data_IF_371158484855
#
_entry.id   IF_371158484855
#
_cell.length_a   1.000
_cell.length_b   1.000
_cell.length_c   1.000
_cell.angle_alpha   90.00
_cell.angle_beta   90.00
_cell.angle_gamma   90.00
#
_symmetry.space_group_name_H-M   'P 1'
#
loop_
_entity.id
_entity.type
_entity.pdbx_description
1 polymer ?
#
# COMPACT_ATOMS: atom_id res chain seq x y z
N UNK A 1 26.31 -15.94 0.33
CA UNK A 1 24.96 -15.24 -0.22
C UNK A 1 25.11 -13.61 -0.55
N UNK A 2 24.39 -13.87 -2.12
CA UNK A 2 24.18 -12.49 -2.42
C UNK A 2 22.95 -12.55 -1.85
N UNK A 3 22.79 -11.02 -1.20
CA UNK A 3 21.54 -10.12 -0.22
C UNK A 3 20.44 -10.34 -1.90
N UNK A 4 19.75 -11.19 -1.95
CA UNK A 4 18.19 -10.97 -2.53
C UNK A 4 18.13 -8.92 -2.13
N UNK A 5 17.71 -8.25 -2.87
CA UNK A 5 17.23 -6.77 -2.35
C UNK A 5 16.00 -7.35 -2.12
N UNK A 6 15.37 -6.85 -0.85
CA UNK A 6 13.98 -6.51 -0.49
C UNK A 6 13.60 -5.99 -1.25
N UNK A 7 13.43 -5.33 -2.14
CA UNK A 7 12.70 -4.54 -3.48
C UNK A 7 12.59 -5.56 -4.39
N UNK A 8 12.00 -5.77 -5.35
CA UNK A 8 11.42 -6.35 -6.32
C UNK A 8 12.16 -5.06 -7.45
N UNK A 9 12.26 -5.82 -8.29
CA UNK A 9 13.12 -5.47 -9.57
C UNK A 9 12.07 -4.17 -10.43
N UNK A 10 12.60 -3.30 -10.54
CA UNK A 10 11.95 -1.86 -11.04
C UNK A 10 10.56 -1.90 -11.73
N UNK A 11 10.86 -2.77 -12.70
CA UNK A 11 9.84 -3.18 -13.73
C UNK A 11 8.46 -4.24 -12.65
N UNK A 12 8.86 -4.61 -12.20
CA UNK A 12 7.77 -5.47 -11.65
C UNK A 12 7.10 -4.01 -10.38
N UNK A 13 8.31 -3.64 -9.85
CA UNK A 13 7.79 -2.30 -8.93
C UNK A 13 6.79 -1.89 -9.03
N UNK A 14 6.89 -1.46 -10.37
CA UNK A 14 6.09 -0.56 -11.25
C UNK A 14 4.38 -1.40 -11.62
N UNK A 15 4.84 -2.51 -12.15
CA UNK A 15 3.60 -3.30 -12.14
C UNK A 15 2.39 -3.44 -11.24
N UNK A 16 3.53 -3.60 -9.89
CA UNK A 16 3.19 -3.80 -8.19
C UNK A 16 2.31 -2.25 -7.90
N UNK A 17 2.76 -1.21 -8.34
CA UNK A 17 2.23 -0.05 -8.37
C UNK A 17 0.75 0.47 -9.00
N UNK A 18 0.58 -0.39 -10.34
CA UNK A 18 -0.27 -0.12 -11.00
C UNK A 18 -1.86 -1.11 -10.48
N UNK A 19 -1.14 -2.42 -9.94
CA UNK A 19 -2.23 -3.36 -9.41
C UNK A 19 -2.78 -3.32 -8.17
N UNK A 20 -2.77 -1.54 -7.64
CA UNK A 20 -3.22 -1.16 -6.58
C UNK A 20 -4.46 -0.48 -7.53
N UNK A 21 -4.78 -0.09 -8.57
CA UNK A 21 -5.73 0.23 -9.18
C UNK A 21 -6.83 -0.60 -9.46
N UNK A 22 -7.90 -0.21 -8.62
CA UNK A 22 -9.21 -1.42 -9.50
C UNK A 22 -9.05 -1.33 -10.71
N UNK A 23 -8.60 -2.45 -11.57
CA UNK A 23 -8.54 -3.35 -12.55
C UNK A 23 -10.66 -3.53 -13.06
N UNK A 24 -10.61 -2.49 -13.95
CA UNK A 24 -11.93 -3.24 -14.69
C UNK A 24 -11.36 -4.21 -15.06
N UNK A 25 -12.61 -5.64 -14.82
CA UNK A 25 -11.99 -6.86 -15.12
C UNK A 25 -12.99 -7.18 -17.17
N UNK A 26 -13.46 -6.21 -17.46
CA UNK A 26 -13.64 -5.71 -18.83
C UNK A 26 -12.57 -5.13 -19.78
N UNK A 27 -11.74 -4.92 -18.71
CA UNK A 27 -10.47 -3.85 -19.57
C UNK A 27 -9.13 -4.18 -18.68
N UNK A 28 -8.66 -5.28 -18.75
CA UNK A 28 -7.16 -5.63 -17.86
C UNK A 28 -6.74 -5.00 -18.20
N UNK A 29 -4.88 -4.61 -17.48
CA UNK A 29 -4.15 -3.85 -18.07
C UNK A 29 -3.87 -4.64 -19.10
N UNK A 30 -2.87 -4.24 -20.02
CA UNK A 30 -2.06 -5.04 -20.80
C UNK A 30 -0.64 -5.84 -20.06
N UNK A 31 -0.71 -6.84 -21.32
CA UNK A 31 0.03 -7.86 -20.80
C UNK A 31 1.51 -7.85 -20.29
N UNK A 32 1.92 -6.36 -20.85
CA UNK A 32 3.16 -6.22 -20.98
C UNK A 32 3.33 -5.36 -18.87
N UNK A 33 1.76 -5.02 -18.90
CA UNK A 33 1.89 -4.01 -17.28
C UNK A 33 0.98 -4.90 -16.24
N UNK A 34 0.73 -6.16 -16.82
CA UNK A 34 0.57 -7.05 -15.26
C UNK A 34 1.83 -7.63 -14.43
N UNK A 35 0.90 -7.73 -13.16
CA UNK A 35 2.42 -8.68 -12.48
C UNK A 35 2.27 -10.15 -12.89
N UNK A 36 3.98 -10.64 -12.50
CA UNK A 36 3.96 -11.98 -13.10
C UNK A 36 3.23 -12.64 -12.34
N UNK A 37 2.82 -13.91 -12.83
CA UNK A 37 2.31 -14.94 -12.01
C UNK A 37 2.81 -15.34 -10.89
N UNK A 38 3.87 -15.34 -10.01
CA UNK A 38 4.91 -15.38 -9.36
C UNK A 38 4.54 -14.65 -7.78
N UNK A 39 3.85 -13.20 -8.27
CA UNK A 39 3.33 -12.53 -7.33
C UNK A 39 1.82 -12.80 -7.41
N UNK A 40 1.18 -13.66 -5.69
CA UNK A 40 0.13 -13.81 -5.63
C UNK A 40 -0.59 -12.79 -4.88
N UNK A 41 -2.10 -12.44 -4.46
CA UNK A 41 -2.34 -12.07 -3.29
C UNK A 41 -2.33 -12.59 -2.33
N UNK A 42 -2.01 -11.81 -1.20
CA UNK A 42 -1.62 -12.43 0.25
C UNK A 42 -3.03 -13.10 0.62
N UNK A 43 -4.16 -12.94 0.33
CA UNK A 43 -5.55 -13.60 0.78
C UNK A 43 -5.25 -15.05 0.32
N UNK A 44 -4.72 -15.27 -0.57
CA UNK A 44 -4.98 -17.02 -1.14
C UNK A 44 -4.00 -17.43 -0.02
N UNK A 45 -3.29 -16.84 0.58
CA UNK A 45 -2.14 -17.98 1.61
C UNK A 45 -2.64 -17.72 3.19
N UNK A 46 -3.12 -16.69 3.36
CA UNK A 46 -3.80 -16.48 4.41
C UNK A 46 -5.49 -16.09 4.48
N UNK A 47 -6.30 -16.75 5.55
CA UNK A 47 -7.67 -16.33 5.71
C UNK A 47 -8.25 -15.58 7.24
N UNK A 48 -6.99 -14.84 7.68
CA UNK A 48 -7.63 -13.95 8.70
C UNK A 48 -7.32 -12.57 8.35
N UNK A 49 -7.38 -12.35 7.25
CA UNK A 49 -7.61 -11.16 6.49
C UNK A 49 -9.03 -11.09 5.98
N UNK A 50 -9.90 -10.30 6.27
CA UNK A 50 -11.16 -9.84 6.55
C UNK A 50 -11.59 -9.40 4.68
N UNK A 51 -12.54 -10.01 4.37
CA UNK A 51 -12.94 -9.00 2.93
C UNK A 51 -12.92 -7.42 2.84
N UNK A 52 -12.11 -7.11 2.35
CA UNK A 52 -12.17 -5.30 2.21
C UNK A 52 -11.59 -5.07 3.41
N UNK A 53 -10.45 -5.86 3.86
CA UNK A 53 -9.40 -5.42 4.48
C UNK A 53 -8.45 -4.05 3.84
N UNK A 54 -8.71 -4.27 2.43
CA UNK A 54 -7.96 -3.47 1.98
C UNK A 54 -8.62 -1.84 1.43
N UNK A 55 -9.44 -1.72 1.60
CA UNK A 55 -10.46 -0.50 0.92
C UNK A 55 -11.05 0.30 1.39
N UNK A 56 -10.85 1.58 1.53
CA UNK A 56 -11.63 2.60 2.27
C UNK A 56 -12.83 2.90 0.81
N UNK A 57 -13.93 3.65 1.58
CA UNK A 57 -15.30 3.86 0.58
C UNK A 57 -15.25 5.34 1.58
N UNK A 58 -15.92 6.59 0.66
CA UNK A 58 -16.40 7.29 1.22
C UNK A 58 -17.67 7.97 1.88
N UNK A 59 -17.77 8.91 2.89
CA UNK A 59 -18.97 8.38 3.99
C UNK A 59 -19.79 9.62 3.16
N UNK A 60 -21.17 8.88 2.68
CA UNK A 60 -22.37 10.10 2.85
C UNK A 60 -22.32 11.35 3.53
N UNK A 61 -23.08 11.93 3.22
CA UNK A 61 -23.22 13.01 4.39
C UNK A 61 -24.09 13.38 5.95
N UNK A 62 -24.83 11.62 5.77
CA UNK A 62 -25.36 11.15 7.26
C UNK A 62 -24.13 10.23 7.80
N UNK A 63 -23.21 9.98 7.07
CA UNK A 63 -21.94 9.38 8.05
C UNK A 63 -22.09 8.06 7.56
N UNK A 64 -23.20 7.49 6.42
CA UNK A 64 -23.23 6.35 6.17
C UNK A 64 -21.68 5.59 5.25
N UNK A 65 -21.36 4.57 4.99
CA UNK A 65 -20.48 4.25 4.20
C UNK A 65 -21.31 4.40 2.38
N UNK A 66 -20.42 4.89 1.78
CA UNK A 66 -20.76 5.22 0.03
C UNK A 66 -20.49 3.79 -0.51
N UNK A 67 -21.15 3.68 -2.15
CA UNK A 67 -20.18 2.76 -2.88
C UNK A 67 -18.69 3.24 -3.50
N UNK A 68 -18.86 4.77 -3.13
CA UNK A 68 -17.49 5.37 -4.01
C UNK A 68 -16.36 4.85 -3.17
N UNK A 69 -15.67 4.43 -3.68
CA UNK A 69 -14.04 3.78 -3.12
C UNK A 69 -13.45 5.62 -3.21
N UNK A 70 -12.71 5.40 -2.10
CA UNK A 70 -11.78 6.23 -1.68
C UNK A 70 -10.13 6.03 -1.86
N UNK A 71 -9.97 5.02 -0.70
CA UNK A 71 -8.34 4.78 -0.73
C UNK A 71 -8.57 3.46 -0.69
N UNK A 72 -7.42 2.93 -1.60
CA UNK A 72 -6.73 1.26 -2.08
C UNK A 72 -5.37 1.11 -1.48
N UNK A 73 -5.77 -0.26 -0.94
CA UNK A 73 -4.05 -1.34 -0.91
C UNK A 73 -4.00 -2.39 -1.55
N UNK A 74 -3.14 -3.06 -2.34
CA UNK A 74 -3.32 -4.59 -1.99
C UNK A 74 -1.42 -4.99 -1.71
N UNK A 75 -1.58 -5.87 -1.28
CA UNK A 75 -0.38 -6.79 -0.63
C UNK A 75 -0.03 -8.04 -1.95
N UNK A 76 0.66 -7.98 -2.18
CA UNK A 76 1.33 -8.77 -3.46
C UNK A 76 2.43 -9.66 -2.52
N UNK A 77 2.54 -11.28 -2.58
CA UNK A 77 3.46 -11.99 -2.04
C UNK A 77 4.11 -12.68 -3.39
N UNK A 78 5.41 -12.68 -2.80
CA UNK A 78 6.48 -13.58 -4.03
C UNK A 78 7.27 -14.77 -3.37
N UNK A 79 6.26 -15.87 -2.92
CA UNK A 79 7.03 -17.14 -2.50
C UNK A 79 8.33 -17.75 -2.66
N UNK A 80 8.94 -17.43 -3.84
CA UNK A 80 9.84 -17.71 -4.31
C UNK A 80 11.38 -17.10 -4.28
N UNK A 81 11.00 -15.17 -4.04
CA UNK A 81 12.33 -14.45 -3.91
C UNK A 81 11.52 -14.38 -1.93
N UNK A 82 10.65 -14.55 -1.53
CA UNK A 82 10.26 -14.05 -0.13
C UNK A 82 10.45 -13.00 -0.07
N UNK A 83 9.61 -12.13 -0.91
CA UNK A 83 8.84 -10.97 -1.03
C UNK A 83 7.63 -10.70 -0.69
N UNK A 84 7.09 -9.58 0.19
CA UNK A 84 5.97 -9.11 0.38
C UNK A 84 5.93 -7.35 -0.03
N UNK A 85 5.40 -6.83 -0.77
CA UNK A 85 4.72 -5.65 -1.08
C UNK A 85 3.44 -5.21 -1.30
N UNK A 86 3.88 -4.08 -0.39
CA UNK A 86 1.91 -3.40 -0.49
C UNK A 86 2.43 -2.74 -1.57
N UNK A 87 1.06 -2.47 -2.21
CA UNK A 87 0.73 -1.14 -2.66
C UNK A 87 -0.17 -0.34 -2.92
N UNK A 88 0.33 1.18 -2.51
CA UNK A 88 -0.67 1.67 -2.48
C UNK A 88 -1.34 2.73 -3.84
N UNK A 89 -2.79 2.48 -3.82
CA UNK A 89 -3.93 3.29 -4.63
C UNK A 89 -3.32 4.80 -4.87
N UNK A 90 -3.27 5.57 -5.80
CA UNK A 90 -3.22 6.53 -6.46
C UNK A 90 -4.12 7.16 -6.35
N UNK A 91 -4.14 8.93 -7.12
CA UNK A 91 -5.91 9.19 -6.94
C UNK A 91 -6.15 9.08 -8.79
N UNK A 92 -7.73 8.89 -8.69
CA UNK A 92 -7.83 8.74 -10.27
C UNK A 92 -8.60 10.26 -10.72
N UNK A 93 -8.24 11.27 -10.40
CA UNK A 93 -8.12 12.29 -10.81
C UNK A 93 -7.18 13.25 -10.29
N UNK A 94 -5.98 13.29 -11.44
CA UNK A 94 -5.08 13.83 -11.27
C UNK A 94 -4.77 15.92 -11.17
N UNK A 95 -6.55 16.25 -12.19
CA UNK A 95 -6.76 17.60 -12.22
C UNK A 95 -7.29 18.15 -10.68
N UNK A 96 -8.23 17.44 -9.76
CA UNK A 96 -8.50 17.77 -8.56
C UNK A 96 -7.13 18.24 -7.13
N UNK A 97 -6.53 17.28 -7.97
CA UNK A 97 -5.18 17.17 -6.62
C UNK A 97 -4.84 18.55 -6.39
N UNK A 98 -5.02 19.74 -6.77
CA UNK A 98 -3.76 20.93 -6.74
C UNK A 98 -4.76 21.18 -5.40
N UNK A 99 -5.64 20.92 -5.17
CA UNK A 99 -6.53 21.19 -3.80
C UNK A 99 -5.97 20.74 -2.69
N UNK A 100 -6.27 19.10 -3.04
CA UNK A 100 -5.81 17.91 -1.96
C UNK A 100 -3.94 17.82 -2.23
N UNK A 101 -3.43 18.44 -2.51
CA UNK A 101 -1.89 18.70 -2.15
C UNK A 101 -1.35 19.50 -1.02
N UNK A 102 -2.90 20.46 -0.44
CA UNK A 102 -2.00 21.06 0.72
C UNK A 102 -1.65 20.95 1.77
N UNK A 103 -1.53 19.33 2.18
CA UNK A 103 -0.73 18.67 3.17
C UNK A 103 -0.39 17.24 2.72
N UNK A 104 0.33 16.93 1.23
CA UNK A 104 0.98 16.23 0.77
C UNK A 104 0.34 15.09 0.85
N UNK A 105 -0.77 14.43 0.85
CA UNK A 105 -1.65 13.37 1.07
C UNK A 105 -1.31 12.73 2.17
N UNK A 106 -0.99 13.31 3.68
CA UNK A 106 -1.39 13.34 4.97
C UNK A 106 -3.42 12.33 5.41
N UNK A 107 -3.92 13.90 4.97
CA UNK A 107 -5.27 13.19 5.22
C UNK A 107 -5.84 11.83 4.37
N UNK A 108 -5.26 11.62 3.44
CA UNK A 108 -6.02 10.50 2.63
C UNK A 108 -4.99 8.97 2.98
N UNK A 109 -3.44 9.50 3.36
CA UNK A 109 -3.31 8.13 4.27
C UNK A 109 -3.79 7.85 5.86
N UNK A 110 -3.93 8.89 6.39
CA UNK A 110 -4.78 8.93 7.84
C UNK A 110 -6.10 8.12 7.76
N UNK A 111 -6.86 8.32 6.40
CA UNK A 111 -8.24 7.24 6.16
C UNK A 111 -8.00 5.70 6.13
N UNK A 112 -6.76 5.27 5.66
CA UNK A 112 -6.39 4.10 5.34
C UNK A 112 -5.42 3.60 6.49
N UNK A 113 -4.62 4.29 7.12
CA UNK A 113 -3.26 3.31 7.86
C UNK A 113 -4.06 2.78 8.80
N UNK A 114 -5.04 2.62 9.77
CA UNK A 114 -5.22 1.57 10.56
C UNK A 114 -5.43 0.66 9.98
N UNK A 115 -6.09 0.27 8.55
CA UNK A 115 -5.95 -1.01 7.89
C UNK A 115 -4.89 -1.48 7.43
N UNK A 116 -4.23 -0.76 6.72
CA UNK A 116 -2.70 -1.07 6.47
C UNK A 116 -1.55 -1.96 7.36
N UNK A 117 -1.79 -0.76 8.32
CA UNK A 117 -0.77 -1.38 9.56
C UNK A 117 -1.52 -2.45 10.43
N UNK A 118 -2.86 -2.57 10.54
CA UNK A 118 -3.16 -4.07 11.10
C UNK A 118 -2.81 -4.92 10.11
N UNK A 119 -2.99 -4.90 9.01
CA UNK A 119 -2.84 -6.19 8.14
C UNK A 119 -1.03 -6.42 8.19
N UNK A 120 -0.28 -5.43 8.36
CA UNK A 120 0.99 -5.60 8.11
C UNK A 120 1.54 -6.20 9.45
N UNK A 121 1.34 -5.79 10.75
CA UNK A 121 1.27 -6.05 11.84
C UNK A 121 0.51 -7.99 11.95
N UNK A 122 -0.07 -8.15 11.63
CA UNK A 122 -0.90 -9.73 11.37
C UNK A 122 0.10 -10.54 10.36
N UNK A 123 0.37 -10.20 9.23
CA UNK A 123 1.31 -10.49 8.51
C UNK A 123 2.89 -10.69 9.20
N UNK A 124 3.21 -9.51 9.60
CA UNK A 124 4.92 -9.99 10.21
C UNK A 124 4.73 -11.00 11.49
N UNK A 125 3.85 -10.95 11.86
CA UNK A 125 3.68 -12.26 13.54
C UNK A 125 3.50 -13.01 12.60
N UNK A 126 2.69 -13.72 11.48
CA UNK A 126 2.42 -14.95 11.05
C UNK A 126 3.46 -15.79 11.01
N UNK A 127 3.74 -16.62 10.89
CA UNK A 127 4.98 -17.79 10.98
C UNK A 127 5.27 -18.65 9.28
N UNK A 128 4.32 -18.23 8.51
CA UNK A 128 4.06 -18.36 7.27
C UNK A 128 5.02 -17.59 6.72
N UNK A 129 5.08 -16.10 6.81
CA UNK A 129 5.60 -15.38 6.73
C UNK A 129 7.69 -14.98 7.39
N UNK A 130 7.54 -15.77 8.05
CA UNK A 130 9.14 -15.81 8.57
C UNK A 130 9.86 -15.77 7.86
N UNK A 131 11.03 -14.60 8.12
CA UNK A 131 11.73 -14.14 6.63
C UNK A 131 11.51 -14.12 5.60
N UNK A 132 10.83 -13.54 4.88
CA UNK A 132 9.96 -13.03 4.09
C UNK A 132 10.63 -11.13 4.27
N UNK A 133 10.59 -10.49 3.03
CA UNK A 133 10.86 -8.96 3.71
C UNK A 133 10.04 -7.87 2.93
N UNK A 134 9.54 -7.10 3.89
CA UNK A 134 8.73 -6.54 3.18
C UNK A 134 8.78 -5.11 2.80
N UNK A 135 8.50 -4.39 1.99
CA UNK A 135 8.68 -3.19 0.96
C UNK A 135 7.15 -2.80 0.22
N UNK A 136 6.87 -1.34 0.51
CA UNK A 136 5.50 -0.68 0.09
C UNK A 136 6.23 0.13 -1.52
N UNK A 137 5.46 0.13 -2.39
CA UNK A 137 5.35 1.00 -3.48
C UNK A 137 4.04 1.97 -3.34
N UNK A 138 4.29 3.11 -4.86
CA UNK A 138 2.64 3.60 -5.19
C UNK A 138 3.20 3.73 -6.13
N UNK A 139 2.06 4.68 -7.27
CA UNK A 139 2.27 5.94 -8.17
C UNK A 139 1.87 7.01 -7.58
N UNK A 140 2.26 8.53 -8.27
CA UNK A 140 1.59 9.65 -7.47
C UNK A 140 1.24 9.76 -6.12
N UNK A 141 -0.15 9.66 -5.59
CA UNK A 141 -0.57 10.29 -4.50
C UNK A 141 -0.10 8.85 -3.29
N UNK A 142 -0.34 7.49 -4.05
CA UNK A 142 0.06 5.76 -3.68
C UNK A 142 1.56 5.96 -3.27
N UNK A 143 2.43 7.05 -4.11
CA UNK A 143 3.95 6.71 -3.74
C UNK A 143 3.72 7.95 -2.56
N UNK A 144 3.19 8.85 -2.38
CA UNK A 144 3.66 9.41 -0.77
C UNK A 144 2.85 8.49 -0.18
N UNK A 145 1.76 8.23 0.22
CA UNK A 145 1.29 7.00 1.28
C UNK A 145 1.97 6.22 1.51
N UNK A 146 2.68 5.43 0.38
CA UNK A 146 3.56 4.12 0.40
C UNK A 146 5.24 4.59 1.33
N UNK A 147 5.42 6.04 0.88
CA UNK A 147 6.65 6.54 1.31
C UNK A 147 6.52 6.79 3.45
N UNK A 148 5.47 7.49 3.17
CA UNK A 148 5.04 7.71 5.01
C UNK A 148 4.79 6.27 5.69
N UNK A 149 4.29 5.55 4.93
CA UNK A 149 4.28 4.06 5.57
C UNK A 149 5.46 3.30 5.57
N UNK A 150 6.24 3.70 4.99
CA UNK A 150 7.44 2.77 4.85
C UNK A 150 8.64 3.62 6.01
N UNK A 151 8.55 4.64 5.86
CA UNK A 151 9.31 5.18 7.01
C UNK A 151 8.69 5.72 8.53
N UNK A 152 7.43 4.67 8.24
CA UNK A 152 7.09 4.89 9.59
C UNK A 152 7.22 3.24 10.64
N UNK A 153 7.64 2.05 9.40
CA UNK A 153 8.07 0.90 9.83
C UNK A 153 9.01 0.45 9.32
N UNK A 154 10.07 1.65 8.93
CA UNK A 154 11.31 1.42 8.81
C UNK A 154 11.20 0.24 7.54
N UNK A 155 10.68 0.56 6.18
CA UNK A 155 10.61 -0.81 5.51
C UNK A 155 11.55 0.06 4.09
N UNK A 156 11.66 -0.78 3.35
CA UNK A 156 11.99 -0.46 1.86
C UNK A 156 11.08 0.58 0.95
N UNK A 157 11.26 1.29 -0.05
CA UNK A 157 10.46 1.58 -0.98
C UNK A 157 10.71 1.94 -2.38
N UNK A 158 9.96 1.73 -2.91
CA UNK A 158 10.02 2.00 -4.41
C UNK A 158 9.18 2.61 -5.13
N UNK A 159 8.76 3.94 -5.65
CA UNK A 159 7.92 4.94 -5.89
C UNK A 159 8.03 5.44 -7.06
N UNK A 160 7.08 5.75 -8.28
CA UNK A 160 6.71 6.01 -9.32
C UNK A 160 6.18 7.58 -9.46
N UNK A 161 6.18 8.33 -9.90
CA UNK A 161 6.10 9.74 -10.43
C UNK A 161 5.51 9.86 -9.10
N UNK A 162 6.06 9.88 -8.21
CA UNK A 162 5.15 10.38 -6.50
C UNK A 162 5.18 11.30 -6.28
N UNK A 163 4.03 12.19 -5.68
CA UNK A 163 4.50 13.20 -4.18
C UNK A 163 5.62 13.06 -3.28
N UNK A 164 6.13 14.42 -2.94
CA UNK A 164 7.14 13.91 -1.95
C UNK A 164 6.20 13.47 -1.02
N UNK A 165 6.92 13.29 0.19
CA UNK A 165 6.19 12.82 2.04
C UNK A 165 5.83 14.26 2.45
N UNK A 166 4.79 13.99 3.03
CA UNK A 166 3.59 15.14 3.94
C UNK A 166 4.71 15.53 4.98
N UNK A 167 5.17 16.66 4.92
CA UNK A 167 6.34 17.60 6.18
C UNK A 167 5.83 17.78 7.46
N UNK A 168 4.36 17.86 7.71
CA UNK A 168 3.26 17.28 8.63
C UNK A 168 3.61 16.04 9.42
N UNK A 169 3.91 14.92 9.04
CA UNK A 169 3.89 13.50 9.60
C UNK A 169 5.50 13.60 9.36
N UNK A 170 6.30 13.60 8.76
CA UNK A 170 7.78 13.73 9.58
C UNK A 170 8.16 14.43 10.38
N UNK A 171 7.50 16.06 10.46
CA UNK A 171 7.80 16.76 11.83
C UNK A 171 7.19 16.25 12.45
N UNK A 172 6.02 15.79 13.19
CA UNK A 172 5.27 15.46 14.25
C UNK A 172 5.64 14.34 14.66
N UNK A 173 6.40 13.48 13.65
CA UNK A 173 7.28 12.44 14.29
C UNK A 173 6.25 11.06 14.78
N UNK A 174 5.53 10.45 13.92
CA UNK A 174 5.29 9.58 13.50
C UNK A 174 4.94 8.46 14.76
N UNK A 175 4.15 9.37 15.55
CA UNK A 175 3.94 8.50 16.94
C UNK A 175 3.97 7.32 17.05
N UNK A 176 5.06 6.94 17.68
CA UNK A 176 5.35 5.50 18.21
C UNK A 176 4.22 5.27 19.45
N UNK A 177 3.47 4.91 18.73
CA UNK A 177 2.57 4.46 20.06
C UNK A 177 3.06 3.57 21.03
N UNK A 178 3.42 3.63 22.13
CA UNK A 178 4.13 3.37 23.46
C UNK A 178 3.11 2.20 23.69
N UNK A 179 3.85 0.97 22.89
CA UNK A 179 3.41 -0.94 23.36
C UNK A 179 3.23 -1.04 24.96
N UNK A 180 1.98 -0.61 25.30
CA UNK A 180 1.70 -0.90 26.65
C UNK A 180 1.20 -2.70 26.81
N UNK A 181 1.95 -3.49 27.20
CA UNK A 181 2.08 -4.93 27.48
C UNK A 181 1.14 -5.18 28.49
N UNK A 182 0.14 -6.30 28.56
CA UNK A 182 -0.45 -6.60 30.02
C UNK A 182 0.81 -7.72 30.61
#
# INVERSE_FOLDING_TARGET
>A
MTTEGTLPGQLTGMQLAKAAYPTNPNNPLPANEQVSSDWVDVSVLVNFLQPGYNTQYKLNSDGTPSTTLENQFVIKVNQSTKQIVISFKGSDALSNWTSDLTDGGASEYLKIVDQVQAAYDALSADSVFAGYTFSTTGHSLGGAMAQTFALKNGLDVQVYNSLPIPSSLVANGISARPISMP
#
